data_IF_398263359669
#
_entry.id   IF_398263359669
#
_cell.length_a   1.000
_cell.length_b   1.000
_cell.length_c   1.000
_cell.angle_alpha   90.00
_cell.angle_beta   90.00
_cell.angle_gamma   90.00
#
_symmetry.space_group_name_H-M   'P 1'
#
loop_
_entity.id
_entity.type
_entity.pdbx_description
1 polymer ?
#
# COMPACT_ATOMS: atom_id res chain seq x y z
N UNK A 1 -0.43 -2.77 0.52
CA UNK A 1 -0.82 -1.64 -0.12
C UNK A 1 -0.79 -0.64 0.31
N UNK A 2 -0.02 0.28 -1.01
CA UNK A 2 0.23 1.92 -0.29
C UNK A 2 -0.47 2.75 -0.94
N UNK A 3 -0.62 4.26 -0.10
CA UNK A 3 -1.40 5.14 -0.58
C UNK A 3 -0.73 6.20 0.22
N UNK A 4 -1.61 7.14 -0.09
CA UNK A 4 -1.05 8.56 0.44
C UNK A 4 -2.23 8.99 0.98
N UNK A 5 -2.25 9.58 1.98
CA UNK A 5 -2.95 10.45 2.70
C UNK A 5 -4.24 11.27 1.94
N UNK A 6 -3.64 12.44 1.67
CA UNK A 6 -4.17 13.08 0.60
C UNK A 6 -4.85 13.03 -0.94
N UNK A 7 -4.40 11.62 -1.49
CA UNK A 7 -4.50 11.23 -2.97
C UNK A 7 -5.64 11.58 -3.04
N UNK A 8 -5.99 12.60 -4.11
CA UNK A 8 -7.27 13.52 -5.05
C UNK A 8 -7.95 12.50 -5.55
N UNK A 9 -7.37 11.10 -6.33
CA UNK A 9 -7.71 9.80 -6.98
C UNK A 9 -8.65 8.87 -6.32
N UNK A 10 -7.66 8.54 -5.07
CA UNK A 10 -8.14 7.16 -4.27
C UNK A 10 -7.88 7.69 -2.68
N UNK A 11 -8.98 7.66 -2.19
CA UNK A 11 -9.47 8.28 -1.14
C UNK A 11 -8.97 7.21 -0.16
N UNK A 12 -8.45 7.47 0.69
CA UNK A 12 -8.01 6.59 2.11
C UNK A 12 -9.07 5.20 2.49
N UNK A 13 -10.51 5.82 2.53
CA UNK A 13 -11.02 4.84 3.20
C UNK A 13 -11.98 4.08 2.08
N UNK A 14 -11.29 3.96 1.03
CA UNK A 14 -11.39 2.63 0.13
C UNK A 14 -10.41 2.21 -0.17
N UNK A 15 -8.93 2.66 0.38
CA UNK A 15 -7.94 1.80 0.62
C UNK A 15 -7.78 0.74 1.76
N UNK A 16 -8.64 1.60 3.41
CA UNK A 16 -8.63 0.60 4.10
C UNK A 16 -9.98 -0.44 3.60
N UNK A 17 -10.92 -0.11 3.02
CA UNK A 17 -11.89 -1.29 2.81
C UNK A 17 -11.69 -2.36 1.63
N UNK A 18 -10.86 -1.78 0.71
CA UNK A 18 -10.18 -3.12 0.19
C UNK A 18 -9.25 -4.19 0.65
N UNK A 19 -8.33 -3.29 1.56
CA UNK A 19 -7.74 -4.10 2.76
C UNK A 19 -8.46 -4.89 3.43
N UNK A 20 -9.46 -4.52 4.17
CA UNK A 20 -10.55 -5.61 5.26
C UNK A 20 -11.06 -6.57 4.16
N UNK A 21 -11.32 -5.85 3.06
CA UNK A 21 -11.85 -7.78 1.75
C UNK A 21 -10.91 -8.22 1.70
N UNK A 22 -9.55 -8.04 1.57
CA UNK A 22 -8.77 -8.99 0.68
C UNK A 22 -8.71 -9.76 2.14
N UNK A 23 -8.56 -9.20 3.67
CA UNK A 23 -8.27 -10.11 5.09
C UNK A 23 -9.10 -10.87 5.12
N UNK A 24 -9.94 -10.77 4.85
CA UNK A 24 -11.53 -11.54 4.75
C UNK A 24 -11.71 -12.59 4.12
N UNK A 25 -10.32 -12.29 2.64
CA UNK A 25 -10.46 -13.35 1.56
C UNK A 25 -9.21 -14.15 2.15
N UNK A 26 -8.55 -13.95 3.49
CA UNK A 26 -7.50 -15.04 3.83
C UNK A 26 -5.78 -14.54 3.35
N UNK A 27 -6.24 -13.22 2.90
CA UNK A 27 -4.65 -12.69 2.20
C UNK A 27 -3.82 -12.40 4.01
N UNK A 28 -2.98 -12.42 3.91
CA UNK A 28 -2.11 -11.42 4.42
C UNK A 28 -1.87 -10.05 3.91
N UNK A 29 -2.72 -8.93 4.38
CA UNK A 29 -2.56 -7.81 4.12
C UNK A 29 -1.68 -6.69 4.79
N UNK A 30 -0.57 -6.35 4.16
CA UNK A 30 0.30 -4.71 4.63
C UNK A 30 -0.07 -3.85 4.45
N UNK A 31 -0.66 -3.11 5.24
CA UNK A 31 -1.27 -1.28 4.23
C UNK A 31 -0.57 -0.15 5.34
N UNK A 32 -0.14 0.10 4.07
CA UNK A 32 0.57 1.83 4.64
C UNK A 32 0.20 2.97 3.94
N UNK A 33 -0.23 4.01 4.52
CA UNK A 33 -0.67 5.07 3.96
C UNK A 33 0.26 6.18 4.37
N UNK A 34 0.80 6.55 3.38
CA UNK A 34 2.00 7.77 3.60
C UNK A 34 1.51 9.41 3.74
N UNK A 35 1.79 9.86 4.99
CA UNK A 35 2.01 11.67 4.56
C UNK A 35 1.54 11.84 3.19
N UNK A 36 1.29 13.03 2.73
CA UNK A 36 0.95 13.80 1.75
C UNK A 36 -0.36 13.82 0.70
N UNK A 37 -0.38 14.65 -0.17
CA UNK A 37 -1.31 15.16 -1.08
C UNK A 37 -1.43 14.57 -2.15
N UNK A 38 -0.36 13.46 -2.85
CA UNK A 38 -0.15 13.67 -4.31
C UNK A 38 -0.84 11.82 -4.73
N UNK A 39 -1.24 11.90 -6.17
CA UNK A 39 -1.45 10.69 -6.64
C UNK A 39 -0.14 9.76 -7.00
N UNK A 40 1.39 9.74 -6.35
CA UNK A 40 2.52 9.14 -6.73
C UNK A 40 2.99 8.29 -6.17
N UNK A 41 4.28 8.17 -6.13
CA UNK A 41 4.94 6.70 -5.65
C UNK A 41 6.36 7.95 -5.42
N UNK A 42 6.79 7.81 -3.77
CA UNK A 42 8.12 8.32 -3.31
C UNK A 42 9.41 7.43 -3.77
N UNK A 43 10.46 7.75 -3.84
CA UNK A 43 11.86 6.54 -3.82
C UNK A 43 11.57 5.69 -2.46
N UNK A 44 11.21 6.22 -1.39
CA UNK A 44 11.10 5.77 -0.05
C UNK A 44 9.98 4.29 -0.47
N UNK A 45 8.52 4.73 -1.14
CA UNK A 45 7.63 3.60 -1.39
C UNK A 45 8.24 2.71 -2.44
N UNK A 46 9.21 3.13 -3.21
CA UNK A 46 9.64 2.00 -4.25
C UNK A 46 11.08 1.25 -3.74
N UNK A 47 11.80 1.91 -2.92
CA UNK A 47 12.91 1.06 -2.22
C UNK A 47 12.18 -0.12 -1.56
N UNK A 48 10.96 0.10 -1.06
CA UNK A 48 10.24 -0.76 0.06
C UNK A 48 10.08 -1.79 -0.53
N UNK A 49 9.09 -1.51 -1.33
CA UNK A 49 8.14 -2.39 -2.33
C UNK A 49 9.11 -3.45 -2.55
N UNK A 50 10.41 -2.60 -3.51
CA UNK A 50 11.97 -3.35 -3.58
C UNK A 50 12.40 -4.40 -2.52
N UNK A 51 12.28 -3.86 -1.54
CA UNK A 51 12.52 -4.81 -0.42
C UNK A 51 11.85 -6.26 -0.07
N UNK A 52 10.53 -5.76 -0.39
CA UNK A 52 9.52 -7.25 -0.69
C UNK A 52 9.35 -7.29 -1.56
N UNK A 53 9.90 -7.44 -2.57
CA UNK A 53 9.86 -8.48 -3.36
C UNK A 53 11.17 -9.48 -3.46
N UNK A 54 12.13 -8.80 -3.21
CA UNK A 54 13.29 -9.21 -2.90
C UNK A 54 13.04 -10.54 -1.84
N UNK A 55 12.24 -10.33 -0.58
CA UNK A 55 12.12 -10.92 0.61
C UNK A 55 11.11 -12.22 -0.14
N UNK A 56 10.51 -11.91 -1.23
CA UNK A 56 9.57 -13.20 -1.87
C UNK A 56 10.05 -13.89 -2.24
N UNK A 57 11.23 -13.69 -3.39
CA UNK A 57 11.60 -14.07 -4.32
C UNK A 57 12.96 -15.02 -3.51
N UNK A 58 13.55 -14.65 -2.59
CA UNK A 58 14.29 -15.35 -1.61
C UNK A 58 13.95 -16.56 -1.06
N UNK A 59 12.09 -16.73 -0.87
CA UNK A 59 11.54 -18.13 -0.31
C UNK A 59 11.80 -19.49 -0.83
#
# INVERSE_FOLDING_TARGET
LDASEGDPHVPRDRVEATATVLERGGATVDMRIDPGAGHGLSNATVARIGERLDALLDE
#
